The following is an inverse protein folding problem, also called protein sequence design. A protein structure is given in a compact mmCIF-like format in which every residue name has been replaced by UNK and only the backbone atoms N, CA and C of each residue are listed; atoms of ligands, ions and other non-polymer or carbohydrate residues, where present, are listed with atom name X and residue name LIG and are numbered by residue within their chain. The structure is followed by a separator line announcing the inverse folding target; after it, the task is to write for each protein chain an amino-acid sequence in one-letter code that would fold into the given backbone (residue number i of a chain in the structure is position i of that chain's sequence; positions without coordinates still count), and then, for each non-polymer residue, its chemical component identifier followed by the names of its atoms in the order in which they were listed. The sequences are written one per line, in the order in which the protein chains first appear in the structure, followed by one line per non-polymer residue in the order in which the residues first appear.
data_IF_387112632849
#
_entry.id   IF_387112632849
#
_cell.length_a   1.000
_cell.length_b   1.000
_cell.length_c   1.000
_cell.angle_alpha   90.00
_cell.angle_beta   90.00
_cell.angle_gamma   90.00
#
_symmetry.space_group_name_H-M   'P 1'
#
loop_
_entity.id
_entity.type
_entity.pdbx_description
1 polymer ?
#
# COMPACT_ATOMS: atom_id res chain seq x y z
N UNK A 1 -5.99 12.69 -62.81
CA UNK A 1 -5.64 13.61 -62.08
C UNK A 1 -5.57 13.22 -60.41
N UNK A 2 -4.88 12.55 -60.25
CA UNK A 2 -5.56 11.92 -58.73
C UNK A 2 -5.29 12.98 -57.94
N UNK A 3 -5.80 13.24 -56.87
CA UNK A 3 -5.26 14.26 -56.00
C UNK A 3 -5.10 13.07 -54.50
N UNK A 4 -3.35 12.91 -54.71
CA UNK A 4 -2.70 12.37 -53.55
C UNK A 4 -2.90 12.89 -52.28
N UNK A 5 -3.88 12.05 -51.65
CA UNK A 5 -3.94 12.20 -49.78
C UNK A 5 -3.18 11.24 -49.25
N UNK A 6 -2.43 12.65 -48.35
CA UNK A 6 -0.76 12.20 -48.02
C UNK A 6 -1.22 10.94 -46.62
N UNK A 7 -0.63 10.17 -46.79
CA UNK A 7 -0.04 9.13 -45.93
C UNK A 7 0.69 10.08 -44.17
N UNK A 8 -0.40 10.21 -43.46
CA UNK A 8 0.37 11.16 -42.13
C UNK A 8 0.93 9.56 -42.04
N UNK A 9 1.62 9.85 -41.67
CA UNK A 9 3.08 8.99 -41.18
C UNK A 9 2.56 9.06 -39.51
N UNK A 10 1.82 7.67 -39.10
CA UNK A 10 2.14 7.75 -37.80
C UNK A 10 3.00 7.54 -37.47
N UNK A 11 3.95 8.73 -36.48
CA UNK A 11 5.12 8.48 -35.52
C UNK A 11 4.84 7.55 -34.50
N UNK A 12 4.82 6.20 -34.63
CA UNK A 12 5.45 4.81 -33.68
C UNK A 12 5.87 5.40 -32.66
N UNK A 13 5.53 5.92 -31.23
CA UNK A 13 6.06 6.33 -30.23
C UNK A 13 6.12 4.89 -30.01
N UNK A 14 7.58 4.85 -29.36
CA UNK A 14 7.88 3.12 -28.72
C UNK A 14 7.06 2.60 -27.30
N UNK A 15 6.53 3.30 -27.40
CA UNK A 15 5.37 3.21 -25.93
C UNK A 15 4.16 2.17 -26.15
N UNK A 16 3.84 1.48 -27.79
CA UNK A 16 2.68 0.59 -27.78
C UNK A 16 2.69 -0.89 -27.95
N UNK A 17 3.35 -1.17 -26.60
CA UNK A 17 3.53 -2.60 -26.36
C UNK A 17 1.89 -2.95 -26.13
N UNK A 18 1.60 -4.55 -27.24
CA UNK A 18 0.33 -4.86 -26.88
C UNK A 18 0.13 -5.16 -25.46
N UNK A 19 -1.27 -4.87 -25.57
CA UNK A 19 -1.81 -5.10 -23.36
C UNK A 19 -1.22 -6.07 -22.52
N UNK A 20 -1.34 -7.09 -23.56
CA UNK A 20 -0.80 -8.18 -23.28
C UNK A 20 1.04 -8.01 -23.05
N UNK A 21 1.68 -7.72 -23.95
CA UNK A 21 3.03 -7.58 -23.85
C UNK A 21 3.49 -6.62 -22.14
N UNK A 22 2.35 -5.10 -22.26
CA UNK A 22 2.57 -4.52 -20.97
C UNK A 22 2.41 -5.68 -20.04
N UNK A 23 1.33 -6.45 -19.86
CA UNK A 23 0.77 -7.14 -18.73
C UNK A 23 2.63 -7.94 -18.08
N UNK A 24 2.41 -8.74 -19.10
CA UNK A 24 4.22 -9.69 -18.60
C UNK A 24 4.96 -8.64 -18.36
N UNK A 25 5.56 -7.18 -18.77
CA UNK A 25 6.39 -7.00 -18.23
C UNK A 25 6.22 -6.21 -16.92
N UNK A 26 4.74 -6.05 -16.69
CA UNK A 26 4.65 -5.36 -14.98
C UNK A 26 4.67 -6.35 -14.15
N UNK A 27 4.40 -7.99 -14.69
CA UNK A 27 4.42 -8.91 -14.00
C UNK A 27 5.81 -9.47 -13.53
N UNK A 28 6.60 -8.97 -14.53
CA UNK A 28 7.95 -9.20 -14.50
C UNK A 28 8.98 -8.69 -13.69
N UNK A 29 8.45 -6.99 -13.63
CA UNK A 29 9.08 -6.23 -12.19
C UNK A 29 8.34 -6.73 -11.04
N UNK A 30 6.71 -6.56 -11.16
CA UNK A 30 6.68 -6.83 -9.60
C UNK A 30 7.33 -8.10 -8.97
N UNK A 31 7.58 -9.01 -9.66
CA UNK A 31 8.59 -9.86 -9.30
C UNK A 31 9.46 -10.01 -8.63
N UNK A 32 10.51 -8.74 -9.45
CA UNK A 32 11.41 -8.54 -9.03
C UNK A 32 11.52 -7.60 -7.67
N UNK A 33 10.60 -6.42 -7.85
CA UNK A 33 10.59 -5.89 -6.17
C UNK A 33 10.00 -6.44 -5.45
N UNK A 34 8.90 -7.91 -5.22
CA UNK A 34 8.55 -7.99 -4.23
C UNK A 34 9.42 -9.67 -3.52
N UNK A 35 10.16 -9.55 -4.18
CA UNK A 35 12.04 -10.38 -3.02
C UNK A 35 12.73 -9.59 -2.62
N UNK A 36 13.05 -8.30 -3.05
CA UNK A 36 13.48 -7.20 -2.12
C UNK A 36 12.23 -7.12 -1.03
N UNK A 37 11.19 -6.72 -1.16
CA UNK A 37 10.11 -6.05 -0.35
C UNK A 37 9.86 -7.24 0.97
N UNK A 38 9.90 -8.63 0.44
CA UNK A 38 9.61 -9.83 1.42
C UNK A 38 10.57 -9.38 2.39
N UNK A 39 11.90 -9.63 1.99
CA UNK A 39 13.18 -9.71 3.24
C UNK A 39 12.82 -8.21 3.86
N UNK A 40 12.02 -7.24 3.58
CA UNK A 40 12.02 -6.07 4.45
C UNK A 40 10.33 -6.35 5.59
N UNK A 41 9.67 -7.16 4.56
CA UNK A 41 8.54 -7.23 5.92
C UNK A 41 8.53 -8.42 6.53
N UNK A 42 9.60 -9.49 6.36
CA UNK A 42 9.81 -10.23 7.86
C UNK A 42 10.97 -9.55 8.55
N UNK A 43 11.17 -8.52 8.76
CA UNK A 43 12.08 -7.82 9.73
C UNK A 43 10.24 -6.66 10.21
N UNK A 44 9.87 -6.17 9.19
CA UNK A 44 8.91 -5.28 9.81
C UNK A 44 7.53 -6.23 11.00
N UNK A 45 7.34 -7.52 10.10
CA UNK A 45 6.72 -8.36 11.09
C UNK A 45 7.44 -8.67 12.49
N UNK A 46 8.47 -8.96 12.42
CA UNK A 46 9.26 -9.16 13.83
C UNK A 46 8.81 -7.58 14.55
N UNK A 47 9.24 -6.11 14.20
CA UNK A 47 9.33 -5.20 14.77
C UNK A 47 7.41 -4.61 15.27
N UNK A 48 6.33 -4.96 14.33
CA UNK A 48 5.21 -5.02 14.94
C UNK A 48 5.17 -6.34 15.96
N UNK A 49 5.16 -7.61 16.06
CA UNK A 49 5.55 -8.08 17.16
C UNK A 49 6.09 -7.43 18.53
N UNK A 50 7.24 -7.35 18.40
CA UNK A 50 8.07 -6.64 19.22
C UNK A 50 7.28 -5.61 19.80
N UNK A 51 6.28 -4.49 19.51
CA UNK A 51 6.15 -3.30 19.87
C UNK A 51 4.30 -3.68 20.67
N UNK A 52 4.07 -4.91 19.79
CA UNK A 52 2.67 -5.56 20.58
C UNK A 52 3.31 -6.32 21.82
N UNK A 53 4.53 -6.80 21.90
CA UNK A 53 4.90 -7.38 23.11
C UNK A 53 5.23 -9.11 22.68
N UNK A 54 5.14 -9.61 21.89
CA UNK A 54 5.54 -10.62 21.40
C UNK A 54 6.69 -10.99 20.72
N UNK A 55 7.67 -11.08 22.08
CA UNK A 55 8.89 -10.85 21.69
C UNK A 55 9.43 -12.30 21.63
N UNK A 56 8.87 -12.78 22.02
CA UNK A 56 9.43 -14.83 22.11
C UNK A 56 9.81 -15.14 20.98
N UNK A 57 10.75 -15.82 20.60
CA UNK A 57 10.55 -16.61 19.42
C UNK A 57 9.77 -17.84 20.01
N UNK A 58 9.01 -18.61 19.40
CA UNK A 58 7.87 -20.31 19.79
C UNK A 58 8.65 -21.20 20.16
N UNK A 59 10.01 -21.30 19.57
CA UNK A 59 10.86 -21.96 20.57
C UNK A 59 11.33 -21.95 22.14
N UNK A 60 11.90 -21.16 21.90
CA UNK A 60 12.25 -20.37 23.24
C UNK A 60 10.80 -20.72 24.13
N UNK A 61 9.54 -20.08 23.77
CA UNK A 61 8.32 -20.26 24.48
C UNK A 61 8.03 -21.21 25.01
N UNK A 62 8.65 -22.55 23.75
CA UNK A 62 7.94 -24.29 24.13
C UNK A 62 9.53 -24.17 24.86
N UNK A 63 10.54 -23.83 24.78
CA UNK A 63 11.13 -24.51 26.06
C UNK A 63 11.05 -24.27 27.75
N UNK A 64 10.88 -22.93 27.76
CA UNK A 64 10.24 -22.62 29.00
C UNK A 64 8.79 -22.97 29.56
N UNK A 65 8.14 -23.45 28.32
CA UNK A 65 6.47 -24.44 28.97
C UNK A 65 7.14 -25.24 29.43
N UNK A 66 8.01 -26.47 28.91
CA UNK A 66 8.59 -27.42 29.32
C UNK A 66 9.29 -27.50 30.43
N UNK A 67 9.83 -26.77 31.00
CA UNK A 67 10.43 -26.14 32.08
C UNK A 67 9.36 -25.42 33.32
N UNK A 68 8.41 -25.44 32.80
CA UNK A 68 7.55 -24.67 33.92
C UNK A 68 7.82 -23.43 34.22
N UNK A 69 8.30 -22.90 33.80
CA UNK A 69 8.49 -21.30 34.14
C UNK A 69 7.62 -20.07 32.77
N UNK A 70 7.37 -19.46 34.06
CA UNK A 70 6.63 -18.69 33.98
C UNK A 70 7.30 -17.52 32.96
N UNK A 71 6.37 -17.24 31.69
CA UNK A 71 7.26 -16.46 30.55
C UNK A 71 6.74 -14.95 30.70
N UNK A 72 7.98 -14.11 31.78
CA UNK A 72 7.97 -12.75 31.59
C UNK A 72 8.22 -11.44 29.97
N UNK A 73 7.29 -11.31 29.80
CA UNK A 73 7.82 -9.79 29.08
C UNK A 73 7.64 -8.68 29.63
N UNK A 74 8.40 -7.76 29.41
CA UNK A 74 8.55 -6.37 30.34
C UNK A 74 8.55 -5.48 28.57
N UNK A 75 8.09 -5.02 28.01
CA UNK A 75 7.62 -4.11 27.35
C UNK A 75 7.89 -2.62 26.96
N UNK A 76 9.59 -2.31 26.77
CA UNK A 76 10.15 -1.07 27.19
C UNK A 76 10.01 -0.71 25.75
N UNK A 77 9.67 -0.83 24.52
CA UNK A 77 9.53 -0.52 23.18
C UNK A 77 8.57 0.01 22.81
N UNK A 78 7.27 -0.37 23.13
CA UNK A 78 5.85 0.35 23.19
C UNK A 78 5.99 1.99 23.85
N UNK A 79 6.21 1.84 25.29
CA UNK A 79 6.54 3.26 25.91
C UNK A 79 7.31 4.24 24.96
N UNK A 80 8.38 3.84 24.32
CA UNK A 80 9.19 4.71 23.74
C UNK A 80 9.11 5.05 22.20
N UNK A 81 8.53 4.23 21.83
CA UNK A 81 7.71 4.60 20.37
C UNK A 81 7.09 5.65 20.72
N UNK A 82 5.67 5.56 21.39
CA UNK A 82 4.45 6.28 22.27
C UNK A 82 5.12 7.43 22.24
N UNK A 83 6.11 7.87 23.29
CA UNK A 83 7.20 9.21 23.84
C UNK A 83 6.87 9.76 22.33
N UNK A 84 7.88 9.34 21.21
CA UNK A 84 8.34 10.13 20.10
C UNK A 84 7.12 9.69 19.27
N UNK A 85 6.04 9.32 18.96
CA UNK A 85 4.46 9.66 18.03
C UNK A 85 4.17 10.48 19.30
N UNK A 86 4.23 10.28 20.40
CA UNK A 86 3.40 11.76 21.07
C UNK A 86 4.31 12.96 20.97
N UNK A 87 5.58 12.86 20.96
CA UNK A 87 6.22 14.54 20.43
C UNK A 87 6.12 14.82 19.14
N UNK A 88 5.97 14.08 18.12
CA UNK A 88 5.44 14.32 16.84
C UNK A 88 3.75 14.98 16.53
N UNK A 89 2.87 14.25 17.17
CA UNK A 89 1.72 14.93 17.27
C UNK A 89 1.67 16.49 18.17
N UNK A 90 2.42 16.33 19.22
CA UNK A 90 2.22 17.59 19.81
C UNK A 90 3.43 18.80 18.61
N UNK A 91 3.94 18.14 18.08
CA UNK A 91 4.76 19.36 16.69
C UNK A 91 3.91 19.03 15.52
N UNK A 92 3.17 19.33 15.29
CA UNK A 92 2.42 19.01 14.39
C UNK A 92 3.09 19.73 13.41
N UNK A 93 3.25 19.26 11.64
CA UNK A 93 4.41 20.06 10.85
C UNK A 93 2.60 20.57 10.28
N UNK A 94 2.98 21.42 9.20
CA UNK A 94 1.86 22.61 8.08
C UNK A 94 3.00 22.70 6.99
N UNK A 95 2.15 22.33 5.80
CA UNK A 95 2.73 22.89 4.66
C UNK A 95 2.92 24.46 4.09
N UNK A 96 3.73 24.49 4.38
CA UNK A 96 3.85 26.29 4.06
C UNK A 96 4.65 26.53 2.72
N UNK A 97 3.84 27.32 1.34
CA UNK A 97 4.58 27.62 0.37
C UNK A 97 5.60 28.40 0.62
N UNK A 98 7.01 28.94 0.20
CA UNK A 98 7.68 30.02 0.21
C UNK A 98 7.93 30.92 -1.23
N UNK A 99 8.16 31.84 -1.35
CA UNK A 99 7.32 32.48 -2.12
C UNK A 99 9.25 32.47 -2.74
N UNK A 100 10.03 31.77 -4.24
CA UNK A 100 10.98 32.01 -4.69
C UNK A 100 11.33 33.13 -5.33
N UNK A 101 10.69 34.01 -5.80
CA UNK A 101 10.88 34.97 -6.55
C UNK A 101 10.31 36.27 -6.19
N UNK A 102 10.86 37.37 -6.06
CA UNK A 102 10.11 38.92 -5.62
C UNK A 102 8.54 38.91 -6.54
N UNK A 103 8.22 39.27 -5.47
CA UNK A 103 6.79 39.62 -6.15
C UNK A 103 5.47 38.05 -6.37
N UNK A 104 5.67 36.84 -5.63
CA UNK A 104 5.56 36.39 -5.80
C UNK A 104 4.84 35.76 -4.39
N UNK A 105 4.54 36.85 -3.55
CA UNK A 105 4.19 36.38 -1.88
C UNK A 105 2.72 35.96 -2.42
N UNK A 106 1.78 37.09 -3.06
CA UNK A 106 0.19 36.86 -2.82
C UNK A 106 -0.16 35.19 -3.24
N UNK A 107 0.46 34.48 -4.66
CA UNK A 107 0.24 33.55 -4.94
C UNK A 107 0.68 32.14 -4.11
N UNK A 108 1.55 32.43 -3.25
CA UNK A 108 2.26 31.72 -2.40
C UNK A 108 1.52 31.64 -0.59
N UNK A 109 0.75 33.03 -0.40
CA UNK A 109 -0.35 32.81 0.45
C UNK A 109 -1.18 31.60 0.21
N UNK A 110 -1.80 32.48 -1.24
CA UNK A 110 -3.32 31.16 -1.51
C UNK A 110 -2.81 30.10 -1.35
N UNK A 111 -1.75 28.94 -2.08
CA UNK A 111 -1.72 27.78 -1.98
C UNK A 111 -1.13 27.40 -0.81
N UNK A 112 -0.81 28.14 0.28
CA UNK A 112 -0.54 27.94 1.45
C UNK A 112 -2.40 27.61 1.85
N UNK A 113 -3.18 28.54 1.74
CA UNK A 113 -4.58 28.71 2.91
C UNK A 113 -5.23 27.79 1.86
N UNK A 114 -4.70 27.17 0.52
CA UNK A 114 -5.45 25.89 -0.41
C UNK A 114 -5.07 24.45 0.14
N UNK A 115 -3.79 24.66 0.36
CA UNK A 115 -2.96 23.32 1.23
C UNK A 115 -3.20 22.78 2.41
N UNK A 116 -3.57 23.92 3.20
CA UNK A 116 -4.59 24.05 4.79
C UNK A 116 -5.73 23.40 4.67
N UNK A 117 -6.27 23.89 3.93
CA UNK A 117 -7.87 24.01 3.94
C UNK A 117 -7.88 21.96 3.38
N UNK A 118 -7.48 22.03 2.36
CA UNK A 118 -7.19 20.47 1.92
C UNK A 118 -6.97 19.67 2.75
N UNK A 119 -6.14 19.72 3.56
CA UNK A 119 -5.56 18.79 4.81
C UNK A 119 -6.75 18.75 6.01
N UNK A 120 -7.18 20.04 6.21
CA UNK A 120 -8.64 20.35 6.95
C UNK A 120 -9.53 19.16 6.76
N UNK A 121 -10.13 19.37 5.49
CA UNK A 121 -10.82 18.77 4.94
C UNK A 121 -10.94 17.26 4.82
N UNK A 122 -9.32 16.61 4.52
CA UNK A 122 -9.08 15.44 4.20
C UNK A 122 -9.03 14.70 5.96
N UNK A 123 -8.86 15.37 6.69
CA UNK A 123 -8.54 14.87 8.24
C UNK A 123 -7.26 14.58 8.34
N UNK A 124 -6.03 14.42 7.42
CA UNK A 124 -4.76 14.54 6.58
C UNK A 124 -3.99 14.07 8.12
N UNK A 125 -3.95 14.87 9.41
CA UNK A 125 -3.34 14.68 10.56
C UNK A 125 -3.41 13.42 11.05
N UNK A 126 -4.39 13.26 11.02
CA UNK A 126 -4.34 11.47 11.33
C UNK A 126 -3.90 10.57 10.72
N UNK A 127 -4.01 10.71 9.26
CA UNK A 127 -3.26 9.72 8.45
C UNK A 127 -1.64 9.96 8.66
N UNK A 128 -1.62 11.28 8.42
CA UNK A 128 0.01 11.51 8.91
C UNK A 128 0.19 11.21 10.05
N UNK A 129 -0.06 10.93 11.14
CA UNK A 129 0.23 10.74 12.52
C UNK A 129 0.39 9.08 12.38
N UNK A 130 -0.66 8.46 11.87
CA UNK A 130 -0.47 7.17 12.07
C UNK A 130 0.54 6.34 11.03
N UNK A 131 0.90 7.12 10.27
CA UNK A 131 1.77 6.16 8.98
C UNK A 131 3.03 6.62 9.61
N UNK A 132 3.57 8.20 10.35
CA UNK A 132 4.55 8.14 11.08
C UNK A 132 4.65 7.18 11.96
N UNK A 133 3.77 6.88 13.08
CA UNK A 133 3.86 5.61 13.74
C UNK A 133 4.28 4.04 13.29
N UNK A 134 3.88 4.02 12.11
CA UNK A 134 4.71 2.68 11.23
C UNK A 134 5.64 3.21 10.58
N UNK A 135 6.36 4.53 10.32
CA UNK A 135 7.52 4.48 10.24
C UNK A 135 8.74 4.36 11.13
N UNK A 136 8.34 4.56 12.31
CA UNK A 136 8.73 4.61 13.49
C UNK A 136 8.65 3.09 14.26
N UNK A 137 7.93 2.36 14.10
CA UNK A 137 8.07 1.13 14.25
C UNK A 137 8.62 0.08 12.70
N UNK A 138 8.31 0.14 12.31
CA UNK A 138 8.90 -0.64 10.54
C UNK A 138 10.10 -0.09 9.89
N UNK A 139 10.07 1.46 10.06
CA UNK A 139 10.88 2.16 9.02
C UNK A 139 10.19 3.13 8.07
N UNK A 140 9.01 1.97 7.55
CA UNK A 140 8.27 2.69 6.15
C UNK A 140 6.58 3.15 6.78
N UNK A 141 6.13 4.22 6.42
CA UNK A 141 4.70 4.77 6.67
C UNK A 141 4.32 5.58 5.08
N UNK A 142 2.99 4.86 4.95
CA UNK A 142 2.21 5.58 3.95
C UNK A 142 1.38 6.10 3.53
N UNK A 143 1.00 7.06 3.14
CA UNK A 143 0.13 7.93 2.77
C UNK A 143 -0.91 7.71 1.52
N UNK A 144 -2.01 8.05 1.03
CA UNK A 144 -2.85 8.28 -0.14
C UNK A 144 -3.24 9.01 -0.27
N UNK A 145 -2.81 10.15 -0.93
CA UNK A 145 -4.10 11.72 -1.12
C UNK A 145 -4.34 10.77 -2.69
N UNK A 146 -5.68 11.15 -3.01
CA UNK A 146 -6.47 11.20 -3.42
C UNK A 146 -7.70 12.41 -3.62
N UNK A 147 -8.64 12.54 -5.12
CA UNK A 147 -9.91 12.98 -4.91
C UNK A 147 -11.34 11.54 -4.93
N UNK A 148 -11.80 12.21 -4.60
CA UNK A 148 -12.97 10.96 -4.12
C UNK A 148 -14.37 11.94 -4.66
N UNK A 149 -14.80 11.15 -5.44
CA UNK A 149 -16.05 11.87 -6.41
C UNK A 149 -17.48 11.39 -6.46
N UNK A 150 -17.00 10.75 -4.98
CA UNK A 150 -18.97 9.70 -4.82
C UNK A 150 -20.05 10.45 -4.51
N UNK A 151 -19.35 11.36 -3.17
CA UNK A 151 -20.20 12.19 -2.33
C UNK A 151 -20.42 13.68 -3.01
N UNK A 152 -19.49 14.11 -3.84
CA UNK A 152 -19.11 15.76 -3.80
C UNK A 152 -18.73 15.18 -5.76
N UNK A 153 -19.40 16.13 -6.74
CA UNK A 153 -19.08 15.85 -8.01
C UNK A 153 -17.63 16.51 -8.06
N UNK A 154 -17.65 17.53 -7.36
CA UNK A 154 -16.50 18.75 -7.53
C UNK A 154 -15.23 17.91 -6.90
N UNK A 155 -15.21 16.54 -6.49
CA UNK A 155 -14.22 15.78 -5.79
C UNK A 155 -13.97 16.74 -4.26
N UNK A 156 -14.22 15.48 -3.04
CA UNK A 156 -13.65 16.04 -1.97
C UNK A 156 -12.01 15.16 -1.62
N UNK A 157 -11.22 15.68 -0.93
CA UNK A 157 -9.89 15.51 -0.51
C UNK A 157 -9.97 14.71 0.62
N UNK A 158 -9.81 13.20 -0.14
CA UNK A 158 -9.06 12.06 1.13
C UNK A 158 -7.97 11.94 0.99
N UNK A 159 -7.36 11.86 2.78
CA UNK A 159 -5.93 11.32 3.03
C UNK A 159 -6.16 10.02 3.39
N UNK A 160 -5.57 8.82 3.58
CA UNK A 160 -5.89 7.70 3.82
C UNK A 160 -4.49 7.21 4.49
N UNK A 161 -4.32 6.56 5.56
CA UNK A 161 -2.84 5.55 5.78
C UNK A 161 -3.00 4.15 4.84
N UNK A 162 -1.96 4.07 4.51
CA UNK A 162 -1.80 2.97 3.94
C UNK A 162 -1.03 1.84 4.96
N UNK A 163 -1.76 0.84 4.56
CA UNK A 163 -0.51 -0.37 5.87
C UNK A 163 0.69 -0.80 4.61
N UNK A 164 1.69 0.03 5.50
CA UNK A 164 3.15 -0.47 5.19
C UNK A 164 3.38 -2.08 4.50
N UNK A 165 2.50 -3.08 4.87
CA UNK A 165 3.08 -4.71 4.12
C UNK A 165 2.24 -5.17 3.34
N UNK A 166 1.45 -3.70 2.56
CA UNK A 166 0.60 -4.36 2.08
C UNK A 166 1.28 -2.97 0.02
N UNK A 167 2.15 -2.34 0.41
CA UNK A 167 3.00 -1.98 -0.22
C UNK A 167 4.50 -2.46 -0.73
N UNK A 168 4.52 -2.24 -2.36
CA UNK A 168 5.69 -2.88 -3.02
C UNK A 168 6.17 -1.29 -3.13
N UNK A 169 7.59 -1.50 -3.56
CA UNK A 169 7.92 -0.11 -3.69
C UNK A 169 9.45 -0.90 -5.09
N UNK A 170 9.93 -0.28 -5.88
CA UNK A 170 10.96 -0.55 -6.63
C UNK A 170 12.57 -0.79 -5.75
N UNK A 171 12.73 -1.90 -6.51
CA UNK A 171 13.80 -2.51 -5.96
C UNK A 171 15.26 -2.21 -5.84
N UNK A 172 15.33 -0.97 -7.36
CA UNK A 172 16.37 -0.15 -7.49
C UNK A 172 16.49 1.47 -7.04
N UNK A 173 15.42 1.84 -5.62
CA UNK A 173 15.22 2.77 -4.98
C UNK A 173 16.09 2.65 -4.03
N UNK A 174 16.87 3.96 -3.95
CA UNK A 174 17.48 4.32 -2.75
C UNK A 174 17.69 5.12 -1.86
N UNK A 175 16.65 6.29 -2.85
CA UNK A 175 16.57 7.17 -1.53
C UNK A 175 15.31 7.35 -0.64
N UNK A 176 15.76 7.85 0.81
CA UNK A 176 14.94 7.31 1.97
C UNK A 176 13.23 7.64 2.13
N UNK A 177 13.10 8.78 0.81
CA UNK A 177 11.45 8.87 0.20
C UNK A 177 11.21 8.44 -0.55
N UNK A 178 11.83 7.44 -1.52
CA UNK A 178 11.57 6.80 -2.65
C UNK A 178 11.45 7.67 -3.80
N UNK A 179 11.85 8.47 -3.69
CA UNK A 179 11.41 9.83 -4.90
C UNK A 179 12.51 9.27 -6.09
N UNK A 180 13.12 8.26 -6.07
CA UNK A 180 14.19 7.37 -7.53
C UNK A 180 13.41 6.55 -7.50
N UNK A 181 12.15 6.27 -6.70
CA UNK A 181 10.99 5.00 -7.58
C UNK A 181 10.50 4.94 -8.86
N UNK A 182 10.86 4.12 -9.35
CA UNK A 182 10.23 4.31 -11.37
C UNK A 182 8.42 3.50 -11.09
N UNK A 183 8.45 2.92 -9.96
CA UNK A 183 7.11 2.42 -9.51
C UNK A 183 6.68 1.96 -8.44
N UNK A 184 5.99 2.04 -7.92
CA UNK A 184 5.01 1.47 -6.73
C UNK A 184 3.85 0.54 -6.47
N UNK A 185 3.41 -0.27 -6.17
CA UNK A 185 2.62 -0.98 -5.78
C UNK A 185 1.85 -1.28 -4.82
N UNK A 186 0.30 -1.70 -4.69
CA UNK A 186 -0.57 -1.94 -3.41
C UNK A 186 -1.28 -3.36 -3.72
N UNK A 187 -0.58 -3.76 -3.13
CA UNK A 187 -1.54 -5.28 -2.87
C UNK A 187 -2.39 -5.44 -1.82
N UNK A 188 -3.45 -5.31 -2.39
CA UNK A 188 -4.86 -6.00 -1.29
C UNK A 188 -5.59 -7.07 -1.55
N UNK A 189 -5.94 -7.74 -0.69
CA UNK A 189 -7.05 -8.58 -0.75
C UNK A 189 -8.33 -8.61 -0.25
N UNK A 190 -9.40 -8.28 -1.31
CA UNK A 190 -10.63 -8.02 -0.65
C UNK A 190 -11.64 -8.98 -1.54
N UNK A 191 -12.96 -9.08 -0.17
CA UNK A 191 -13.60 -10.27 -0.26
C UNK A 191 -14.66 -9.73 -1.79
N UNK A 192 -14.76 -10.67 -2.72
CA UNK A 192 -15.30 -10.58 -4.13
C UNK A 192 -16.45 -9.59 -4.02
N UNK A 193 -17.49 -9.23 -3.54
CA UNK A 193 -18.74 -8.98 -3.76
C UNK A 193 -18.32 -7.36 -2.92
N UNK A 194 -17.11 -6.94 -2.69
CA UNK A 194 -17.02 -5.45 -2.64
C UNK A 194 -15.83 -5.36 -3.76
N UNK A 195 -14.69 -6.19 -3.94
CA UNK A 195 -14.41 -6.18 -5.69
C UNK A 195 -15.11 -5.83 -6.42
N UNK A 196 -16.31 -6.47 -7.26
CA UNK A 196 -17.17 -6.65 -7.58
C UNK A 196 -18.11 -4.95 -8.02
N UNK A 197 -18.48 -4.70 -6.26
CA UNK A 197 -19.52 -3.04 -6.11
C UNK A 197 -18.07 -2.21 -6.96
N UNK A 198 -16.68 -2.32 -6.20
CA UNK A 198 -15.52 -1.39 -7.06
C UNK A 198 -15.19 -1.21 -8.58
N UNK A 199 -15.53 -2.48 -8.71
CA UNK A 199 -14.84 -2.57 -10.58
C UNK A 199 -16.72 -3.39 -11.02
N UNK A 200 -16.90 -3.00 -11.74
CA UNK A 200 -18.87 -2.69 -12.12
C UNK A 200 -18.68 -3.58 -13.52
N UNK A 201 -17.75 -2.65 -14.21
CA UNK A 201 -17.42 -3.65 -15.62
C UNK A 201 -16.65 -4.60 -16.04
N UNK A 202 -15.89 -4.89 -14.57
CA UNK A 202 -15.26 -5.88 -14.82
C UNK A 202 -15.50 -7.52 -14.23
N UNK A 203 -15.00 -8.37 -15.18
CA UNK A 203 -14.94 -9.38 -14.16
C UNK A 203 -14.23 -10.14 -13.47
N UNK A 204 -14.66 -10.99 -12.56
CA UNK A 204 -13.35 -11.39 -10.98
C UNK A 204 -12.46 -11.76 -11.71
N UNK A 205 -12.69 -12.86 -12.72
CA UNK A 205 -11.40 -13.41 -13.47
C UNK A 205 -10.43 -12.51 -13.82
N UNK A 206 -10.58 -11.56 -14.53
CA UNK A 206 -9.74 -10.18 -14.96
C UNK A 206 -9.14 -9.52 -13.44
N UNK A 207 -10.33 -9.37 -12.71
CA UNK A 207 -9.40 -8.39 -11.17
C UNK A 207 -8.08 -9.47 -10.49
N UNK A 208 -8.65 -10.86 -10.36
CA UNK A 208 -7.68 -11.56 -9.64
C UNK A 208 -6.14 -12.14 -10.43
N UNK A 209 -5.43 -10.58 -9.37
CA UNK A 209 -3.85 -11.29 -9.63
C UNK A 209 -3.47 -12.05 -8.75
N UNK A 210 -3.66 -13.83 -8.97
CA UNK A 210 -3.22 -14.84 -8.10
C UNK A 210 -1.64 -14.86 -8.96
N UNK A 211 -0.78 -14.82 -9.18
CA UNK A 211 0.32 -14.03 -9.50
C UNK A 211 1.56 -13.23 -8.46
N UNK A 212 0.42 -12.27 -8.32
CA UNK A 212 0.84 -11.43 -6.93
C UNK A 212 1.40 -11.83 -5.31
N UNK A 213 0.47 -13.06 -5.29
CA UNK A 213 0.22 -13.67 -3.85
C UNK A 213 1.62 -14.29 -3.45
N UNK A 214 1.86 -12.94 -1.98
CA UNK A 214 3.19 -14.26 -1.17
C UNK A 214 2.87 -15.26 -1.22
N UNK A 215 3.72 -16.48 -1.00
CA UNK A 215 3.61 -17.78 -0.60
C UNK A 215 3.38 -17.36 0.51
N UNK A 216 3.64 -16.42 1.14
CA UNK A 216 3.44 -16.32 2.86
C UNK A 216 1.56 -16.48 3.21
N UNK A 217 1.17 -17.74 3.66
CA UNK A 217 -0.02 -17.80 4.23
C UNK A 217 0.20 -16.60 5.60
N UNK A 218 -0.91 -15.74 5.31
CA UNK A 218 -1.49 -15.64 6.48
C UNK A 218 -2.25 -16.62 7.30
N UNK A 219 -1.60 -17.03 8.27
CA UNK A 219 -2.31 -17.71 9.00
C UNK A 219 -3.63 -17.22 9.69
N UNK A 220 -4.57 -17.12 9.11
CA UNK A 220 -6.03 -16.57 9.41
C UNK A 220 -6.67 -18.37 9.73
N UNK A 221 -7.06 -18.25 11.00
CA UNK A 221 -7.50 -19.46 11.93
C UNK A 221 -8.73 -20.34 10.69
N UNK A 222 -8.34 -21.54 10.39
CA UNK A 222 -8.90 -22.45 9.73
C UNK A 222 -10.32 -22.65 10.72
N UNK A 223 -11.55 -22.02 10.22
CA UNK A 223 -12.58 -22.58 11.03
C UNK A 223 -13.03 -23.73 9.66
N UNK A 224 -12.67 -24.96 10.15
CA UNK A 224 -13.04 -26.08 8.99
C UNK A 224 -14.84 -26.13 8.98
N UNK A 225 -15.41 -25.19 8.20
CA UNK A 225 -16.80 -25.23 7.58
C UNK A 225 -16.60 -26.76 6.52
N UNK A 226 -17.12 -27.70 6.79
CA UNK A 226 -17.48 -28.86 5.63
C UNK A 226 -18.57 -27.84 4.93
N UNK A 227 -18.01 -27.86 4.05
CA UNK A 227 -19.40 -28.16 2.85
C UNK A 227 -18.51 -27.28 1.55
N UNK A 228 -18.40 -28.14 0.16
CA UNK A 228 -18.82 -27.90 -1.03
C UNK A 228 -17.68 -28.68 -1.61
N UNK A 229 -18.23 -30.27 -2.44
CA UNK A 229 -17.78 -30.89 -3.38
C UNK A 229 -18.19 -29.86 -4.73
N UNK A 230 -17.16 -29.15 -5.08
CA UNK A 230 -17.24 -29.24 -6.99
C UNK A 230 -16.03 -28.75 -7.50
N UNK A 231 -15.71 -30.20 -8.10
CA UNK A 231 -14.37 -30.52 -8.71
C UNK A 231 -14.19 -29.37 -10.08
N UNK A 232 -13.97 -28.23 -10.38
CA UNK A 232 -13.93 -27.16 -11.19
C UNK A 232 -13.11 -25.87 -10.89
N UNK A 233 -13.41 -25.30 -9.78
CA UNK A 233 -13.55 -24.43 -9.18
C UNK A 233 -11.94 -23.60 -8.33
N UNK A 234 -10.90 -24.18 -8.68
CA UNK A 234 -9.52 -24.44 -8.29
C UNK A 234 -9.01 -22.84 -7.95
N UNK A 235 -9.21 -21.68 -8.36
CA UNK A 235 -8.60 -20.70 -8.33
C UNK A 235 -9.44 -19.65 -6.85
N UNK A 236 -10.83 -20.21 -6.58
CA UNK A 236 -10.97 -19.48 -5.85
C UNK A 236 -10.66 -19.70 -3.96
N UNK A 237 -9.97 -18.79 -3.25
CA UNK A 237 -9.92 -19.21 -2.01
C UNK A 237 -10.55 -18.54 -1.16
N UNK A 238 -11.35 -19.39 -0.30
CA UNK A 238 -12.11 -18.93 0.87
C UNK A 238 -11.44 -18.45 1.75
N UNK A 239 -11.52 -17.17 2.73
CA UNK A 239 -11.16 -16.98 3.91
C UNK A 239 -12.34 -16.77 5.02
N UNK A 240 -12.63 -17.20 6.09
CA UNK A 240 -13.40 -17.05 6.79
C UNK A 240 -15.08 -17.26 6.24
N UNK A 241 -14.92 -18.15 4.74
CA UNK A 241 -15.92 -18.69 4.56
C UNK A 241 -16.32 -17.75 3.02
N UNK A 242 -15.62 -16.99 2.82
CA UNK A 242 -15.75 -15.74 1.98
C UNK A 242 -14.86 -15.57 0.70
N UNK A 243 -15.58 -15.75 -0.76
CA UNK A 243 -13.89 -15.73 -1.58
C UNK A 243 -13.69 -14.40 -1.70
N UNK A 244 -12.26 -14.17 -1.67
CA UNK A 244 -11.46 -13.23 -1.69
C UNK A 244 -10.57 -13.19 -3.12
N UNK A 245 -10.53 -11.78 -3.71
CA UNK A 245 -10.18 -11.81 -4.54
C UNK A 245 -8.49 -10.65 -4.25
N UNK A 246 -7.32 -10.94 -5.18
CA UNK A 246 -6.38 -10.21 -4.56
C UNK A 246 -6.12 -8.96 -5.80
N UNK A 247 -6.05 -8.08 -5.46
CA UNK A 247 -5.84 -6.73 -6.36
C UNK A 247 -4.66 -5.86 -6.08
N UNK A 248 -4.24 -6.03 -6.98
CA UNK A 248 -2.79 -5.14 -7.50
C UNK A 248 -3.04 -3.80 -8.43
N UNK A 249 -2.90 -2.47 -7.67
CA UNK A 249 -2.97 -1.15 -8.19
C UNK A 249 -1.06 -1.13 -8.33
N UNK A 250 -0.43 -0.81 -10.08
CA UNK A 250 0.56 -0.46 -10.19
C UNK A 250 0.37 1.21 -10.48
N UNK A 251 1.24 2.05 -9.94
CA UNK A 251 2.02 3.21 -10.10
C UNK A 251 2.98 3.25 -11.02
N UNK A 252 3.44 3.75 -12.15
CA UNK A 252 4.72 3.65 -12.59
C UNK A 252 4.70 5.01 -13.43
N UNK A 253 6.27 5.31 -12.67
CA UNK A 253 6.78 7.12 -13.87
C UNK A 253 7.31 7.12 -14.51
N UNK A 254 6.56 7.58 -15.64
CA UNK A 254 7.39 7.62 -16.95
C UNK A 254 8.83 8.47 -17.16
#
# INVERSE_FOLDING_TARGET
MMYDDETLEKENNASDLSTEGLYRKLVSWYKEDIEHVNKWREHAREDFRFYNGDQWDEKDLAALKEQRRPVMTFNRIAPLVNAVVGSERNNKREVQFIPRQIGKALPSELLTGVAEWFRDMAHAEYADSDAFQDAVICGMGWTDTRLEYENNPDGEPVITRLDPLKMVWDSAAVQPNLTDAQRMWYVDRKPLEVAKQMFPKAHWSELSADWARDGVSCEGVHHNDFDFYNSDDKSVNVENGRRMVTLVECRWFE
#
